data_IF_333945502878
#
_entry.id   IF_333945502878
#
_cell.length_a   1.000
_cell.length_b   1.000
_cell.length_c   1.000
_cell.angle_alpha   90.00
_cell.angle_beta   90.00
_cell.angle_gamma   90.00
#
_symmetry.space_group_name_H-M   'P 1'
#
loop_
_entity.id
_entity.type
_entity.pdbx_description
1 polymer ?
#
# COMPACT_ATOMS: atom_id res chain seq x y z
N UNK A 1 13.70 16.47 7.42
CA UNK A 1 13.02 15.93 6.82
C UNK A 1 12.00 16.67 6.86
N UNK A 2 11.30 17.09 5.56
CA UNK A 2 10.21 18.21 5.41
C UNK A 2 8.76 17.16 6.22
N UNK A 3 8.09 17.96 6.95
CA UNK A 3 6.57 17.97 7.30
C UNK A 3 5.70 18.80 6.77
N UNK A 4 4.49 18.05 5.85
CA UNK A 4 3.68 18.86 5.73
C UNK A 4 2.10 18.23 6.39
N UNK A 5 1.37 19.29 6.04
CA UNK A 5 -0.07 18.87 6.75
C UNK A 5 -1.01 18.41 4.85
N UNK A 6 -1.88 17.50 4.99
CA UNK A 6 -2.71 17.43 4.26
C UNK A 6 -4.37 16.83 4.67
N UNK A 7 -4.97 16.34 3.43
CA UNK A 7 -5.84 15.05 3.55
C UNK A 7 -6.23 14.48 1.96
N UNK A 8 -6.91 13.69 2.37
CA UNK A 8 -6.93 12.28 1.39
C UNK A 8 -8.76 12.28 1.20
N UNK A 9 -9.04 12.71 0.27
CA UNK A 9 -10.42 12.09 -0.24
C UNK A 9 -11.56 13.06 1.36
N UNK A 10 -10.60 13.93 1.64
CA UNK A 10 -11.49 14.63 2.46
C UNK A 10 -11.54 14.09 4.47
N UNK A 11 -10.51 13.11 4.35
CA UNK A 11 -10.15 12.86 5.43
C UNK A 11 -8.75 13.12 6.00
N UNK A 12 -8.30 13.48 7.40
CA UNK A 12 -7.32 13.21 7.70
C UNK A 12 -6.02 12.40 8.03
N UNK A 13 -6.86 10.92 7.93
CA UNK A 13 -6.21 9.76 7.84
C UNK A 13 -4.85 9.72 7.04
N UNK A 14 -4.16 10.19 6.47
CA UNK A 14 -3.37 10.12 5.05
C UNK A 14 -2.91 8.34 5.02
N UNK A 15 -2.76 8.07 6.23
CA UNK A 15 -1.59 6.45 6.16
C UNK A 15 -2.96 5.54 5.67
N UNK A 16 -4.22 5.81 5.85
CA UNK A 16 -4.85 4.68 5.42
C UNK A 16 -5.45 4.87 4.19
N UNK A 17 -5.01 5.88 3.26
CA UNK A 17 -5.33 5.86 1.46
C UNK A 17 -3.55 5.83 0.88
N UNK A 18 -2.77 6.00 1.79
CA UNK A 18 -1.34 5.78 1.15
C UNK A 18 -0.94 4.38 1.48
N UNK A 19 0.05 4.37 0.74
CA UNK A 19 1.09 3.29 0.63
C UNK A 19 2.31 2.94 0.05
N UNK A 20 3.32 3.35 0.17
CA UNK A 20 4.93 3.54 0.14
C UNK A 20 5.43 1.50 -0.56
N UNK A 21 5.18 1.41 -1.72
CA UNK A 21 5.80 -0.44 -1.80
C UNK A 21 7.26 0.28 -2.82
N UNK A 22 8.20 -0.10 -2.12
CA UNK A 22 9.98 0.58 -2.75
C UNK A 22 9.92 1.80 -2.51
N UNK A 23 10.38 2.25 -3.76
CA UNK A 23 10.27 3.87 -3.97
C UNK A 23 9.44 4.75 -4.48
N UNK A 24 7.99 3.77 -4.68
CA UNK A 24 6.48 4.43 -5.16
C UNK A 24 5.46 4.44 -4.28
N UNK A 25 4.94 5.29 -4.37
CA UNK A 25 3.99 6.05 -3.57
C UNK A 25 1.99 5.33 -4.00
N UNK A 26 1.98 4.59 -3.41
CA UNK A 26 0.95 4.02 -4.34
C UNK A 26 -0.30 5.10 -3.81
N UNK A 27 -1.67 5.30 -4.65
CA UNK A 27 -2.30 6.85 -4.26
C UNK A 27 -3.80 5.77 -4.87
N UNK A 28 -4.87 6.47 -3.90
CA UNK A 28 -6.34 5.93 -4.52
C UNK A 28 -6.32 6.36 -5.90
N UNK A 29 -7.03 5.64 -7.00
CA UNK A 29 -7.01 6.08 -8.31
C UNK A 29 -8.07 6.96 -8.27
N UNK A 30 -9.18 6.81 -7.51
CA UNK A 30 -10.23 8.36 -7.40
C UNK A 30 -9.63 9.71 -7.18
N UNK A 31 -8.24 9.87 -7.22
CA UNK A 31 -8.11 11.09 -6.53
C UNK A 31 -7.95 11.62 -8.83
N UNK A 32 -7.88 13.32 -7.99
CA UNK A 32 -8.02 14.18 -9.38
C UNK A 32 -6.14 14.52 -9.38
N UNK A 33 -6.12 14.92 -10.41
CA UNK A 33 -4.39 15.49 -10.89
C UNK A 33 -4.10 16.40 -9.95
N UNK A 34 -4.59 17.45 -9.60
CA UNK A 34 -4.01 17.97 -8.47
C UNK A 34 -3.78 17.58 -7.06
N UNK A 35 -4.48 17.05 -6.58
CA UNK A 35 -4.43 16.16 -5.49
C UNK A 35 -3.06 15.21 -5.55
N UNK A 36 -2.74 14.53 -6.76
CA UNK A 36 -1.88 13.42 -6.70
C UNK A 36 -0.20 14.63 -7.06
N UNK A 37 -0.82 15.60 -7.97
CA UNK A 37 0.40 16.51 -7.82
C UNK A 37 0.86 17.07 -6.29
N UNK A 38 -0.22 17.55 -5.84
CA UNK A 38 0.17 18.17 -4.22
C UNK A 38 0.67 16.81 -3.39
N UNK A 39 0.44 15.47 -3.74
CA UNK A 39 0.80 14.62 -3.00
C UNK A 39 2.24 14.17 -3.45
N UNK A 40 2.55 14.09 -4.54
CA UNK A 40 3.99 13.76 -5.34
C UNK A 40 4.70 14.77 -5.02
N UNK A 41 4.80 16.52 -4.57
CA UNK A 41 5.38 17.23 -4.34
C UNK A 41 5.76 17.29 -2.83
N UNK A 42 4.58 16.42 -1.75
CA UNK A 42 5.15 16.40 -0.69
C UNK A 42 5.87 15.60 -0.23
N UNK A 43 5.40 14.03 -1.12
CA UNK A 43 6.60 12.93 -0.99
C UNK A 43 7.88 13.02 -1.06
N UNK A 44 8.09 13.86 -2.86
CA UNK A 44 8.96 13.42 -3.37
C UNK A 44 9.18 12.14 -4.10
N UNK A 45 8.42 11.66 -4.36
CA UNK A 45 8.05 9.99 -4.79
C UNK A 45 7.61 10.10 -6.13
N UNK A 46 7.65 9.45 -6.78
CA UNK A 46 6.92 8.84 -7.97
C UNK A 46 5.01 8.09 -7.47
N UNK A 47 4.30 8.22 -8.15
CA UNK A 47 3.19 7.71 -7.52
C UNK A 47 2.62 6.70 -8.36
N UNK A 48 1.57 5.78 -8.13
CA UNK A 48 1.12 4.80 -9.12
C UNK A 48 -0.22 4.78 -8.69
N UNK A 49 -1.14 5.07 -9.39
CA UNK A 49 -2.70 4.96 -9.26
C UNK A 49 -3.57 3.62 -8.81
N UNK A 50 -3.60 3.16 -7.91
CA UNK A 50 -4.53 2.17 -7.39
C UNK A 50 -5.80 1.84 -6.47
N UNK A 51 -6.03 0.53 -6.81
CA UNK A 51 -7.72 0.54 -5.66
C UNK A 51 -7.61 -1.12 -5.36
N UNK A 52 -8.03 -1.77 -4.35
CA UNK A 52 -7.48 -2.69 -4.19
C UNK A 52 -9.25 -3.84 -3.60
N UNK A 53 -9.34 -4.17 -5.11
CA UNK A 53 -11.03 -4.71 -4.51
C UNK A 53 -11.68 -3.54 -5.03
N UNK A 54 -11.44 -2.65 -5.91
CA UNK A 54 -12.31 -1.14 -5.67
C UNK A 54 -12.31 -0.56 -4.43
N UNK A 55 -10.97 -1.11 -3.64
CA UNK A 55 -11.54 -0.18 -2.32
C UNK A 55 -10.43 1.52 -2.39
N UNK A 56 -10.08 2.35 -1.96
CA UNK A 56 -9.02 3.29 -1.70
C UNK A 56 -8.29 3.23 -0.83
N UNK A 57 -8.45 2.40 0.14
CA UNK A 57 -7.74 2.35 1.67
C UNK A 57 -6.77 1.38 1.56
N UNK A 58 -5.90 2.05 0.52
CA UNK A 58 -4.50 1.19 0.35
C UNK A 58 -3.50 1.00 1.33
N UNK A 59 -3.34 2.14 2.07
CA UNK A 59 -2.44 2.28 3.74
C UNK A 59 -3.42 1.07 4.32
N UNK A 60 -3.91 0.15 4.50
CA UNK A 60 -5.11 -0.35 5.53
C UNK A 60 -4.88 -1.77 4.45
N UNK A 61 -4.69 -1.91 3.14
CA UNK A 61 -4.65 -2.82 2.51
C UNK A 61 -3.59 -3.49 1.82
N UNK A 62 -2.59 -3.30 1.10
CA UNK A 62 -1.33 -3.03 1.06
C UNK A 62 -0.45 -2.87 1.71
N UNK A 63 0.80 -3.62 1.53
CA UNK A 63 1.83 -3.57 2.02
C UNK A 63 3.21 -4.06 1.46
N UNK A 64 4.29 -3.73 1.34
CA UNK A 64 5.53 -4.15 0.66
C UNK A 64 6.85 -3.24 0.51
N UNK A 65 7.72 -3.97 0.02
CA UNK A 65 8.75 -3.54 -0.27
C UNK A 65 9.77 -3.51 -1.99
N UNK A 66 10.40 -3.72 -1.92
CA UNK A 66 11.15 -4.11 -3.11
C UNK A 66 11.04 -5.61 -3.25
N UNK A 67 10.94 -6.18 -2.65
CA UNK A 67 11.25 -7.71 -2.47
C UNK A 67 10.07 -8.52 -2.39
N UNK A 68 8.91 -8.02 -1.88
CA UNK A 68 7.58 -8.59 -2.43
C UNK A 68 6.54 -8.00 -1.91
N UNK A 69 5.00 -8.31 -1.90
CA UNK A 69 4.11 -7.67 -1.36
C UNK A 69 2.94 -8.20 -0.97
N UNK A 70 2.38 -7.77 0.25
CA UNK A 70 1.40 -8.54 0.41
C UNK A 70 0.11 -7.51 0.55
N UNK A 71 -1.07 -8.30 0.29
CA UNK A 71 -2.37 -8.05 -0.15
C UNK A 71 -3.67 -8.32 0.25
N UNK A 72 -4.51 -7.61 0.37
CA UNK A 72 -6.22 -7.96 0.80
C UNK A 72 -6.89 -9.04 0.04
N UNK A 73 -7.23 -9.89 0.67
CA UNK A 73 -7.93 -11.04 -0.17
C UNK A 73 -9.21 -10.57 -1.45
N UNK A 74 -9.47 -9.25 -0.59
CA UNK A 74 -10.83 -8.30 -1.54
C UNK A 74 -9.79 -8.65 -3.32
N UNK A 75 -8.40 -7.78 -3.46
CA UNK A 75 -8.20 -7.74 -4.76
C UNK A 75 -8.35 -8.86 -5.54
N UNK A 76 -8.48 -7.89 -6.66
CA UNK A 76 -9.34 -8.45 -8.23
C UNK A 76 -7.88 -9.22 -8.69
N UNK A 77 -8.22 -9.98 -9.72
CA UNK A 77 -6.90 -10.56 -10.72
C UNK A 77 -6.46 -9.73 -11.29
N UNK A 78 -6.84 -8.53 -12.26
CA UNK A 78 -6.33 -7.52 -12.14
C UNK A 78 -5.62 -6.99 -11.63
N UNK A 79 -5.94 -6.74 -9.96
CA UNK A 79 -5.33 -5.81 -9.11
C UNK A 79 -3.88 -6.86 -8.81
N UNK A 80 -4.00 -8.21 -8.87
CA UNK A 80 -2.85 -9.29 -8.65
C UNK A 80 -1.98 -8.81 -10.10
N UNK A 81 -2.40 -8.73 -11.01
CA UNK A 81 -2.00 -8.54 -12.08
C UNK A 81 -1.13 -7.59 -12.49
N UNK A 82 -1.26 -6.39 -11.77
CA UNK A 82 -0.85 -5.00 -11.98
C UNK A 82 0.59 -4.87 -10.70
N UNK A 83 -0.05 -5.39 -9.40
CA UNK A 83 0.63 -5.75 -8.51
C UNK A 83 2.41 -6.28 -8.75
N UNK A 84 1.84 -7.17 -9.46
CA UNK A 84 3.51 -8.08 -9.83
C UNK A 84 4.51 -7.55 -11.09
N UNK A 85 4.02 -6.31 -11.55
CA UNK A 85 5.09 -5.57 -11.92
C UNK A 85 6.26 -4.33 -10.88
N UNK A 86 5.59 -4.65 -9.80
CA UNK A 86 6.48 -4.34 -9.14
C UNK A 86 7.07 -5.06 -8.08
N UNK A 87 7.19 -6.27 -7.62
CA UNK A 87 7.39 -7.31 -7.01
C UNK A 87 6.57 -8.36 -6.90
N UNK A 88 7.17 -9.67 -6.14
CA UNK A 88 6.25 -10.84 -5.78
C UNK A 88 5.00 -10.54 -5.10
N UNK A 89 4.06 -11.21 -5.04
CA UNK A 89 2.59 -10.81 -4.80
C UNK A 89 2.30 -12.04 -3.70
N UNK A 90 1.64 -11.46 -2.54
CA UNK A 90 1.10 -12.79 -1.84
C UNK A 90 -0.15 -12.39 -1.13
N UNK A 91 -1.20 -13.40 -1.25
CA UNK A 91 -2.84 -12.76 -0.47
C UNK A 91 -2.65 -13.29 0.04
N UNK A 92 -3.47 -12.17 1.12
CA UNK A 92 -3.67 -12.36 2.65
C UNK A 92 -4.78 -13.42 2.78
N UNK A 93 -4.88 -14.19 3.92
CA UNK A 93 -5.88 -15.55 3.81
C UNK A 93 -6.61 -15.83 5.77
N UNK A 94 -7.36 -16.32 5.67
CA UNK A 94 -7.95 -16.76 7.03
C UNK A 94 -8.47 -15.30 7.45
N UNK A 95 -9.29 -14.60 7.42
CA UNK A 95 -9.06 -13.61 7.39
C UNK A 95 -8.65 -12.60 7.94
N UNK A 96 -7.73 -12.74 7.74
CA UNK A 96 -6.42 -11.13 8.43
C UNK A 96 -5.72 -11.04 6.88
N UNK A 97 -6.66 -10.15 6.36
CA UNK A 97 -6.90 -9.13 5.43
C UNK A 97 -5.86 -7.49 5.52
N UNK A 98 -5.87 -6.95 6.38
CA UNK A 98 -5.28 -5.66 6.68
C UNK A 98 -3.88 -5.72 6.69
N UNK A 99 -3.21 -6.03 5.12
CA UNK A 99 -1.97 -6.36 4.78
C UNK A 99 -1.15 -4.68 5.86
N UNK A 100 -1.65 -3.68 5.12
CA UNK A 100 -0.88 -2.52 5.79
C UNK A 100 -1.11 -2.02 7.52
N UNK A 101 -2.38 -2.29 8.16
CA UNK A 101 -2.26 -2.32 9.61
C UNK A 101 -1.46 -3.45 10.20
N UNK A 102 -1.00 -4.44 9.80
CA UNK A 102 -0.31 -5.83 10.21
C UNK A 102 0.96 -5.48 9.78
N UNK A 103 1.40 -5.07 9.22
CA UNK A 103 2.86 -4.76 8.37
C UNK A 103 3.96 -3.77 8.21
N UNK A 104 4.69 -3.00 8.85
CA UNK A 104 5.47 -2.06 8.43
C UNK A 104 6.77 -2.37 7.94
N UNK A 105 7.41 -2.28 6.75
CA UNK A 105 8.61 -2.51 6.44
C UNK A 105 9.06 -1.41 5.78
N UNK A 106 10.57 -1.48 5.30
CA UNK A 106 11.40 -1.30 3.75
C UNK A 106 12.51 -2.27 3.44
N UNK A 107 12.94 -1.64 3.10
CA UNK A 107 14.15 -2.78 1.99
C UNK A 107 14.76 -3.37 3.02
N UNK A 108 15.25 -2.87 4.10
CA UNK A 108 16.06 -3.33 5.01
C UNK A 108 15.35 -4.57 5.90
N UNK A 109 14.12 -4.19 6.36
CA UNK A 109 13.51 -5.16 7.29
C UNK A 109 12.05 -5.05 7.68
N UNK A 110 11.21 -5.37 8.62
CA UNK A 110 10.38 -5.76 8.47
C UNK A 110 9.49 -5.86 10.13
N UNK A 111 8.72 -5.04 10.29
CA UNK A 111 7.62 -5.56 11.63
C UNK A 111 6.38 -6.28 11.26
N UNK A 112 6.17 -7.67 12.11
CA UNK A 112 4.66 -7.83 11.92
C UNK A 112 4.25 -8.00 12.56
N UNK A 113 3.04 -8.36 12.81
CA UNK A 113 1.74 -8.75 14.02
C UNK A 113 1.90 -10.21 13.84
N UNK A 114 1.67 -10.64 15.15
CA UNK A 114 1.93 -12.07 15.32
C UNK A 114 0.85 -12.92 14.58
N UNK A 115 -0.14 -12.76 14.42
CA UNK A 115 -1.25 -13.02 14.19
C UNK A 115 -1.51 -13.39 12.35
N UNK A 116 -0.38 -13.14 11.61
CA UNK A 116 -1.02 -13.10 10.24
C UNK A 116 0.26 -14.67 9.68
N UNK A 117 -0.08 -14.78 8.81
CA UNK A 117 0.55 -16.30 8.02
C UNK A 117 1.74 -16.07 8.06
N UNK A 118 2.58 -17.32 7.82
CA UNK A 118 3.81 -17.07 7.55
C UNK A 118 4.43 -16.20 6.23
N UNK A 119 3.38 -16.73 5.23
CA UNK A 119 3.43 -16.68 4.03
C UNK A 119 3.59 -15.25 4.00
N UNK A 120 2.54 -14.28 4.39
CA UNK A 120 2.19 -13.32 4.26
C UNK A 120 3.58 -12.36 5.42
N UNK A 121 4.18 -13.34 5.93
CA UNK A 121 5.70 -12.29 6.74
C UNK A 121 6.71 -12.86 5.74
N UNK A 122 6.92 -13.89 4.87
CA UNK A 122 7.95 -14.61 4.47
C UNK A 122 8.36 -13.70 3.12
N UNK A 123 6.75 -13.01 2.56
CA UNK A 123 7.41 -12.56 1.26
C UNK A 123 8.22 -10.83 0.69
N UNK A 124 8.27 -10.71 2.41
CA UNK A 124 8.74 -9.37 2.55
C UNK A 124 10.17 -9.11 2.74
#
# INVERSE_FOLDING_TARGET
MPVSTGDILGHAQVGVYLSVIGDVLFVPRSLDKSAVAEIESAFEMETHPFLVGGSALLGSLVRGNRQGIAVADIASQGDLDELTSFGDVVVMESGVNAAGNLIECNDNGAVVSTIIPDSGADII
#
